data_IF_990991936481
#
_entry.id   IF_990991936481
#
_cell.length_a   1.000
_cell.length_b   1.000
_cell.length_c   1.000
_cell.angle_alpha   90.00
_cell.angle_beta   90.00
_cell.angle_gamma   90.00
#
_symmetry.space_group_name_H-M   'P 1'
#
loop_
_entity.id
_entity.type
_entity.pdbx_description
1 polymer ?
#
# COMPACT_ATOMS: atom_id res chain seq x y z
N UNK A 1 18.87 -1.80 -21.03
CA UNK A 1 18.19 -3.13 -20.51
C UNK A 1 17.30 -3.90 -20.58
N UNK A 2 17.08 -5.31 -20.59
CA UNK A 2 16.09 -5.97 -20.69
C UNK A 2 15.12 -5.60 -19.71
N UNK A 3 14.41 -5.76 -20.02
CA UNK A 3 12.53 -5.54 -19.41
C UNK A 3 12.49 -6.14 -17.86
N UNK A 4 13.28 -7.02 -17.34
CA UNK A 4 13.33 -8.05 -16.27
C UNK A 4 14.12 -6.74 -15.76
N UNK A 5 15.51 -6.24 -15.95
CA UNK A 5 16.19 -5.96 -14.85
C UNK A 5 16.15 -4.76 -14.60
N UNK A 6 15.10 -3.43 -15.54
CA UNK A 6 14.11 -2.43 -15.18
C UNK A 6 13.15 -2.74 -13.72
N UNK A 7 12.40 -3.93 -14.52
CA UNK A 7 11.41 -3.88 -13.40
C UNK A 7 11.88 -4.80 -11.99
N UNK A 8 12.94 -5.54 -11.85
CA UNK A 8 13.21 -5.47 -11.23
C UNK A 8 14.05 -4.19 -10.02
N UNK A 9 14.57 -3.09 -10.74
CA UNK A 9 15.14 -2.16 -10.27
C UNK A 9 14.02 -1.04 -9.76
N UNK A 10 13.30 -1.22 -10.38
CA UNK A 10 12.30 -0.15 -9.47
C UNK A 10 11.26 -1.43 -8.51
N UNK A 11 11.57 -2.27 -8.18
CA UNK A 11 10.73 -3.01 -7.49
C UNK A 11 11.91 -2.83 -5.72
N UNK A 12 13.01 -2.99 -6.01
CA UNK A 12 14.11 -2.52 -5.15
C UNK A 12 14.31 -1.63 -4.69
N UNK A 13 13.92 -0.67 -5.76
CA UNK A 13 13.99 1.26 -5.20
C UNK A 13 12.62 1.77 -4.21
N UNK A 14 11.32 1.15 -5.14
CA UNK A 14 10.16 1.10 -3.70
C UNK A 14 10.11 -0.15 -2.59
N UNK A 15 10.83 -0.70 -2.63
CA UNK A 15 11.30 -1.61 -0.99
C UNK A 15 12.76 -0.58 -0.65
N UNK A 16 13.21 -0.10 -1.13
CA UNK A 16 14.28 0.60 -0.08
C UNK A 16 13.44 1.75 0.47
N UNK A 17 13.09 2.30 -0.40
CA UNK A 17 12.22 3.55 -0.29
C UNK A 17 10.89 3.52 0.71
N UNK A 18 10.51 2.62 0.45
CA UNK A 18 9.22 2.11 1.62
C UNK A 18 9.81 1.67 2.98
N UNK A 19 10.78 1.04 2.79
CA UNK A 19 11.37 0.59 3.84
C UNK A 19 12.60 1.46 5.16
N UNK A 20 12.33 2.81 4.34
CA UNK A 20 13.08 4.09 4.40
C UNK A 20 11.89 4.83 5.17
N UNK A 21 10.93 4.91 4.86
CA UNK A 21 9.57 5.46 4.96
C UNK A 21 9.31 4.81 6.88
N UNK A 22 9.28 3.31 7.23
CA UNK A 22 9.15 2.93 7.94
C UNK A 22 9.73 2.74 8.90
N UNK A 23 10.98 3.25 8.39
CA UNK A 23 12.14 2.80 9.62
C UNK A 23 11.95 4.51 10.54
N UNK A 24 11.34 5.35 9.81
CA UNK A 24 11.57 7.12 10.15
C UNK A 24 10.06 7.05 10.85
N UNK A 25 9.36 5.97 10.74
CA UNK A 25 7.82 6.06 11.71
C UNK A 25 8.23 5.57 12.69
N UNK A 26 7.26 6.49 14.06
CA UNK A 26 7.25 6.46 15.32
C UNK A 26 7.23 4.90 15.52
N UNK A 27 7.64 3.84 16.68
CA UNK A 27 7.62 2.69 17.22
C UNK A 27 5.98 2.84 17.71
N UNK A 28 5.56 3.78 18.53
CA UNK A 28 4.01 3.97 18.71
C UNK A 28 4.13 5.13 18.87
N UNK A 29 2.47 5.06 17.39
CA UNK A 29 1.91 5.89 17.16
C UNK A 29 1.16 6.95 18.37
N UNK A 30 0.70 8.20 18.34
CA UNK A 30 -0.20 8.74 19.91
C UNK A 30 -1.59 8.91 19.20
N UNK A 31 -1.81 8.99 17.74
CA UNK A 31 -3.04 8.82 17.36
C UNK A 31 -3.23 6.97 16.49
N UNK A 32 -4.11 6.48 17.00
CA UNK A 32 -4.08 4.98 16.00
C UNK A 32 -5.65 4.51 15.73
N UNK A 33 -5.93 3.94 14.86
CA UNK A 33 -6.95 3.11 15.17
C UNK A 33 -6.94 1.35 15.78
N UNK A 34 -6.41 1.62 16.33
CA UNK A 34 -5.53 -0.33 16.88
C UNK A 34 -7.32 -0.50 17.43
N UNK A 35 -7.78 0.05 18.33
CA UNK A 35 -8.57 -0.48 18.86
C UNK A 35 -9.71 -1.55 17.55
N UNK A 36 -10.31 -0.28 16.91
CA UNK A 36 -11.28 -0.14 15.95
C UNK A 36 -11.20 -1.38 15.21
N UNK A 37 -10.01 -1.51 14.23
CA UNK A 37 -9.31 -2.44 13.51
C UNK A 37 -8.85 -3.94 13.81
N UNK A 38 -8.62 -3.99 15.41
CA UNK A 38 -8.73 -5.33 16.05
C UNK A 38 -10.01 -5.80 16.81
N UNK A 39 -10.79 -4.90 17.05
CA UNK A 39 -12.14 -5.13 17.25
C UNK A 39 -13.17 -5.94 15.71
N UNK A 40 -12.77 -5.24 14.74
CA UNK A 40 -13.48 -5.66 13.49
C UNK A 40 -13.06 -6.95 13.04
N UNK A 41 -11.71 -7.26 13.11
CA UNK A 41 -10.88 -8.69 13.38
C UNK A 41 -11.36 -9.63 13.85
N UNK A 42 -11.62 -9.30 15.26
CA UNK A 42 -12.01 -10.40 16.26
C UNK A 42 -13.36 -10.46 16.12
N UNK A 43 -14.19 -9.66 16.22
CA UNK A 43 -15.90 -9.94 15.78
C UNK A 43 -16.18 -10.25 14.31
N UNK A 44 -17.37 -10.92 14.61
CA UNK A 44 -18.39 -10.96 13.33
C UNK A 44 -19.03 -9.67 12.82
N UNK A 45 -19.38 -9.77 11.38
CA UNK A 45 -20.17 -8.56 10.93
C UNK A 45 -21.52 -8.55 12.46
N UNK A 46 -21.40 -7.15 12.81
CA UNK A 46 -22.35 -7.27 13.99
C UNK A 46 -23.43 -5.98 12.94
N UNK A 47 -24.69 -5.85 13.04
CA UNK A 47 -25.78 -4.87 13.14
C UNK A 47 -25.87 -4.01 13.72
N UNK A 48 -25.69 -2.74 13.01
CA UNK A 48 -25.41 -1.24 13.41
C UNK A 48 -23.74 -1.20 13.82
N UNK A 49 -22.79 -2.27 14.12
CA UNK A 49 -21.44 -1.59 14.10
C UNK A 49 -20.71 -0.54 15.26
N UNK A 50 -21.16 -1.20 16.40
CA UNK A 50 -20.68 -0.37 17.14
C UNK A 50 -19.28 0.55 17.36
N UNK A 51 -18.36 -0.05 16.62
CA UNK A 51 -17.22 0.79 16.66
C UNK A 51 -16.93 1.66 15.08
N UNK A 52 -17.79 2.20 14.55
CA UNK A 52 -18.31 2.47 13.38
C UNK A 52 -17.10 3.79 12.91
N UNK A 53 -15.93 3.57 12.60
CA UNK A 53 -15.73 4.39 10.91
C UNK A 53 -15.29 3.53 9.93
N UNK A 54 -14.98 1.87 10.16
CA UNK A 54 -14.55 0.99 9.41
C UNK A 54 -15.32 -0.21 9.03
N UNK A 55 -16.26 -0.39 9.33
CA UNK A 55 -17.24 -1.77 9.00
C UNK A 55 -17.31 -1.68 7.41
N UNK A 56 -17.08 -0.94 6.38
CA UNK A 56 -16.97 -0.85 5.25
C UNK A 56 -15.53 -1.65 4.89
N UNK A 57 -14.11 -1.91 5.55
CA UNK A 57 -13.29 -2.27 5.10
C UNK A 57 -13.02 -3.69 5.99
N UNK A 58 -13.73 -4.40 6.64
CA UNK A 58 -13.83 -5.89 6.91
C UNK A 58 -12.70 -6.31 6.78
N UNK A 59 -12.66 -6.63 5.29
CA UNK A 59 -12.14 -7.79 4.33
C UNK A 59 -10.77 -8.02 4.98
N UNK A 60 -9.68 -6.47 5.00
CA UNK A 60 -8.22 -6.86 5.36
C UNK A 60 -8.29 -7.41 6.80
N UNK A 61 -8.76 -6.73 8.09
CA UNK A 61 -8.36 -7.43 9.56
C UNK A 61 -9.13 -9.06 9.49
N UNK A 62 -10.53 -8.96 8.85
CA UNK A 62 -10.72 -10.58 8.61
C UNK A 62 -9.36 -11.26 8.21
N UNK A 63 -9.05 -11.43 7.10
CA UNK A 63 -7.79 -11.62 6.57
C UNK A 63 -6.76 -11.72 7.78
N UNK A 64 -6.17 -10.56 7.60
CA UNK A 64 -4.96 -10.33 8.57
C UNK A 64 -5.38 -11.13 9.86
N UNK A 65 -6.51 -11.50 10.47
CA UNK A 65 -6.39 -12.23 11.86
C UNK A 65 -6.29 -14.06 11.39
N UNK A 66 -6.58 -14.11 10.17
CA UNK A 66 -5.98 -15.25 10.53
C UNK A 66 -4.19 -16.11 10.43
N UNK A 67 -3.33 -15.20 10.25
CA UNK A 67 -1.67 -14.96 10.23
C UNK A 67 -1.64 -15.08 11.94
N UNK A 68 -0.82 -16.36 11.88
CA UNK A 68 -0.46 -16.72 13.27
C UNK A 68 0.98 -15.73 13.68
N UNK A 69 0.80 -14.59 13.55
CA UNK A 69 1.54 -13.49 14.17
C UNK A 69 0.92 -12.71 14.94
N UNK A 70 1.86 -11.86 15.74
CA UNK A 70 1.74 -11.10 16.74
C UNK A 70 0.70 -9.82 15.83
N UNK A 71 0.14 -9.25 16.59
CA UNK A 71 -1.10 -8.05 15.97
C UNK A 71 0.14 -6.66 15.65
N UNK A 72 1.02 -6.49 15.92
CA UNK A 72 1.42 -5.41 14.99
C UNK A 72 2.43 -5.51 14.28
N UNK A 73 3.25 -6.85 14.28
CA UNK A 73 3.63 -7.34 13.04
C UNK A 73 3.22 -7.17 11.75
N UNK A 74 1.83 -8.64 11.54
CA UNK A 74 1.10 -8.76 10.73
C UNK A 74 0.51 -7.71 9.80
N UNK A 75 0.24 -6.75 10.87
CA UNK A 75 0.15 -4.85 10.00
C UNK A 75 1.04 -4.45 9.39
N UNK A 76 2.21 -4.23 10.10
CA UNK A 76 3.33 -3.68 9.63
C UNK A 76 3.54 -4.21 8.42
N UNK A 77 3.42 -5.38 8.60
CA UNK A 77 4.04 -6.35 7.34
C UNK A 77 2.92 -6.10 5.90
N UNK A 78 1.70 -6.14 5.99
CA UNK A 78 0.55 -6.22 5.00
C UNK A 78 1.23 -4.52 4.78
N UNK A 79 1.40 -3.58 5.70
CA UNK A 79 1.72 -2.25 5.09
C UNK A 79 2.85 -2.25 4.16
N UNK A 80 3.65 -2.65 4.67
CA UNK A 80 4.83 -2.51 3.68
C UNK A 80 4.80 -3.13 2.52
N UNK A 81 4.37 -4.06 2.53
CA UNK A 81 3.79 -5.28 1.25
C UNK A 81 3.47 -4.48 0.23
N UNK A 82 2.27 -3.66 1.08
CA UNK A 82 1.37 -3.22 0.29
C UNK A 82 1.90 -1.72 -0.44
N UNK A 83 2.42 -1.32 0.08
CA UNK A 83 2.92 0.20 -0.23
C UNK A 83 4.32 0.15 -1.22
N UNK A 84 4.76 -1.14 -0.79
CA UNK A 84 5.98 -1.50 -2.40
C UNK A 84 5.23 -1.81 -2.96
N UNK A 85 4.04 -2.63 -2.90
CA UNK A 85 3.31 -3.22 -4.20
C UNK A 85 2.50 -1.93 -5.45
N UNK A 86 1.97 -1.27 -4.56
CA UNK A 86 1.55 0.19 -4.84
C UNK A 86 2.40 1.13 -5.62
N UNK A 87 3.62 1.92 -5.04
CA UNK A 87 4.66 1.92 -5.53
C UNK A 87 5.21 1.81 -6.59
N UNK A 88 5.42 0.01 -6.84
CA UNK A 88 6.37 -0.62 -7.68
C UNK A 88 5.06 -0.50 -9.45
N UNK A 89 4.26 -0.74 -8.70
CA UNK A 89 3.13 -0.76 -9.84
C UNK A 89 2.64 0.80 -10.72
N UNK A 90 2.30 1.69 -9.62
CA UNK A 90 2.32 3.26 -10.10
C UNK A 90 3.85 3.36 -11.15
N UNK A 91 4.83 3.21 -10.53
CA UNK A 91 6.55 3.60 -10.67
C UNK A 91 6.48 2.67 -12.56
N UNK A 92 5.92 1.85 -12.57
CA UNK A 92 5.88 0.73 -13.46
C UNK A 92 5.61 1.15 -14.91
N UNK A 93 4.22 1.33 -14.24
CA UNK A 93 3.14 2.38 -15.36
C UNK A 93 3.41 3.89 -15.71
N UNK A 94 4.10 4.51 -14.57
CA UNK A 94 4.89 5.72 -15.09
C UNK A 94 5.81 5.66 -16.50
N UNK A 95 6.80 4.75 -15.77
CA UNK A 95 7.68 4.24 -16.73
C UNK A 95 7.42 3.88 -17.96
N UNK A 96 6.42 3.09 -18.17
CA UNK A 96 6.03 2.88 -19.56
C UNK A 96 4.90 3.78 -20.43
N UNK A 97 4.44 4.76 -19.68
CA UNK A 97 3.49 6.05 -20.60
C UNK A 97 4.67 7.35 -20.66
N UNK A 98 5.78 7.44 -19.84
CA UNK A 98 6.46 8.35 -19.62
C UNK A 98 8.08 8.33 -20.13
N UNK A 99 8.82 9.21 -20.06
CA UNK A 99 10.29 8.80 -20.59
C UNK A 99 11.62 7.93 -19.14
N UNK A 100 10.78 6.55 -19.51
CA UNK A 100 11.78 5.72 -18.85
C UNK A 100 12.02 5.47 -17.34
N UNK A 101 13.42 5.07 -17.18
CA UNK A 101 13.88 5.14 -15.64
C UNK A 101 13.45 5.95 -14.95
N UNK A 102 13.81 7.91 -15.68
CA UNK A 102 13.83 8.61 -14.62
C UNK A 102 12.25 8.81 -14.29
N UNK A 103 11.45 8.67 -14.94
CA UNK A 103 10.27 8.95 -14.49
C UNK A 103 9.58 8.08 -13.52
N UNK A 104 9.75 6.43 -13.47
CA UNK A 104 9.95 5.84 -12.28
C UNK A 104 10.51 6.08 -11.42
N UNK A 105 11.38 6.86 -11.02
CA UNK A 105 12.50 6.90 -9.64
C UNK A 105 11.53 8.53 -9.11
N UNK A 106 11.28 9.66 -9.73
CA UNK A 106 10.05 10.58 -9.24
C UNK A 106 9.04 10.16 -8.80
N UNK A 107 8.08 9.17 -9.69
CA UNK A 107 7.39 8.63 -9.42
C UNK A 107 7.19 7.74 -8.21
N UNK A 108 7.86 6.94 -7.95
CA UNK A 108 8.67 6.45 -6.43
C UNK A 108 8.83 7.05 -5.76
N UNK A 109 9.52 8.09 -5.57
CA UNK A 109 10.03 9.41 -4.81
C UNK A 109 8.33 10.04 -4.68
N UNK A 110 7.36 10.63 -5.40
CA UNK A 110 6.19 10.91 -4.98
C UNK A 110 5.49 10.14 -4.19
N UNK A 111 5.15 8.95 -4.82
CA UNK A 111 4.53 8.20 -4.24
C UNK A 111 4.62 7.43 -2.61
N UNK A 112 5.81 7.13 -2.51
CA UNK A 112 6.24 6.84 -0.84
C UNK A 112 6.30 8.13 -0.39
N UNK A 113 6.57 9.24 -0.71
CA UNK A 113 6.78 9.99 0.52
C UNK A 113 5.33 10.80 0.39
N UNK A 114 4.30 10.57 -0.62
CA UNK A 114 3.27 11.14 -0.52
C UNK A 114 2.63 10.87 1.31
N UNK A 115 1.72 11.67 1.51
CA UNK A 115 0.71 11.65 2.89
C UNK A 115 0.22 10.64 3.00
N UNK A 116 -0.92 9.82 2.22
CA UNK A 116 -1.00 8.75 2.46
C UNK A 116 -0.22 7.57 2.70
N UNK A 117 0.73 7.64 2.01
CA UNK A 117 1.83 6.21 2.32
C UNK A 117 2.66 6.73 3.87
N UNK A 118 3.12 8.03 3.76
CA UNK A 118 3.78 8.24 5.06
C UNK A 118 3.04 7.60 6.09
N UNK A 119 1.39 8.31 6.00
CA UNK A 119 0.59 7.94 7.07
C UNK A 119 0.28 6.48 7.76
N UNK A 120 0.11 5.83 6.23
CA UNK A 120 -0.10 4.16 6.56
C UNK A 120 1.20 3.43 7.81
N UNK A 121 2.23 4.35 7.10
CA UNK A 121 3.61 4.06 7.91
C UNK A 121 3.96 4.29 9.25
N UNK A 122 3.07 5.66 9.75
CA UNK A 122 2.68 6.35 10.82
C UNK A 122 2.02 5.56 11.99
N UNK A 123 0.76 4.96 11.37
CA UNK A 123 -0.09 4.34 11.97
C UNK A 123 -0.53 2.82 11.13
N UNK A 124 0.61 1.79 11.42
CA UNK A 124 -0.28 0.80 10.82
C UNK A 124 -1.21 -0.02 10.63
N UNK A 125 -2.25 0.26 11.70
CA UNK A 125 -3.60 -0.30 11.73
C UNK A 125 -4.71 0.20 10.81
N UNK A 126 -4.45 0.59 9.79
CA UNK A 126 -5.49 0.74 9.03
C UNK A 126 -5.44 -0.08 7.82
N UNK A 127 -6.33 -0.65 7.14
CA UNK A 127 -6.40 -1.05 4.99
C UNK A 127 -6.19 -0.12 4.23
N UNK A 128 -6.03 1.02 4.49
CA UNK A 128 -5.53 1.53 3.24
C UNK A 128 -4.83 1.57 2.20
N UNK A 129 -3.25 0.55 2.63
CA UNK A 129 -2.60 0.46 1.92
C UNK A 129 -2.75 -0.59 0.89
N UNK A 130 -3.76 -2.04 0.83
CA UNK A 130 -4.93 -2.14 0.08
C UNK A 130 -5.02 -1.72 -1.00
N UNK A 131 -5.83 -0.73 -0.08
CA UNK A 131 -7.03 0.24 -1.26
C UNK A 131 -6.05 0.90 -2.24
N UNK A 132 -5.02 1.63 -1.76
CA UNK A 132 -4.20 2.07 -2.61
C UNK A 132 -3.16 0.88 -3.69
N UNK A 133 -2.82 -0.11 -3.44
CA UNK A 133 -2.60 -1.19 -4.50
C UNK A 133 -3.66 -1.40 -5.20
N UNK A 134 -5.08 -2.01 -4.77
CA UNK A 134 -5.84 -1.80 -5.41
C UNK A 134 -5.91 -0.72 -6.80
N UNK A 135 -6.25 0.25 -6.09
CA UNK A 135 -6.01 1.22 -6.87
C UNK A 135 -5.00 1.45 -8.22
N UNK A 136 -3.95 1.31 -7.47
CA UNK A 136 -2.69 1.40 -8.63
C UNK A 136 -3.11 0.07 -9.53
N UNK A 137 -3.61 -1.43 -9.32
CA UNK A 137 -3.55 -1.85 -10.04
C UNK A 137 -4.71 -1.56 -11.38
N UNK A 138 -5.76 -1.04 -10.80
CA UNK A 138 -6.91 -0.77 -12.05
C UNK A 138 -6.32 0.48 -12.44
N UNK A 139 -5.84 1.66 -12.19
CA UNK A 139 -5.07 2.50 -12.71
C UNK A 139 -3.63 2.19 -13.87
N UNK A 140 -3.23 1.46 -13.47
CA UNK A 140 -2.33 0.09 -14.45
C UNK A 140 -3.23 -0.33 -15.33
N UNK A 141 -4.30 -1.25 -15.19
CA UNK A 141 -5.51 -2.16 -15.64
C UNK A 141 -5.99 -0.88 -16.73
N UNK A 142 -6.34 0.07 -16.61
CA UNK A 142 -6.99 1.04 -17.03
C UNK A 142 -6.00 2.19 -18.35
N UNK A 143 -4.87 2.07 -17.60
CA UNK A 143 -3.82 2.67 -18.55
C UNK A 143 -2.91 1.94 -19.96
N UNK A 144 -2.79 0.77 -19.51
CA UNK A 144 -2.06 -0.21 -19.93
C UNK A 144 -3.07 -0.86 -21.05
N UNK A 145 -4.15 -0.71 -21.06
CA UNK A 145 -5.13 -0.92 -22.48
C UNK A 145 -5.56 0.51 -23.03
N UNK A 146 -5.07 1.37 -22.82
CA UNK A 146 -4.85 3.14 -23.93
C UNK A 146 -3.89 3.04 -24.89
N UNK A 147 -3.63 2.11 -25.65
CA UNK A 147 -3.36 1.69 -26.98
C UNK A 147 -4.17 2.46 -28.22
N UNK A 148 -5.42 3.04 -27.91
CA UNK A 148 -6.44 3.20 -28.57
C UNK A 148 -7.00 4.87 -28.77
N UNK A 149 -5.77 5.39 -27.73
CA UNK A 149 -5.70 6.48 -27.23
C UNK A 149 -4.33 7.31 -27.94
N UNK A 150 -3.63 6.87 -28.43
CA UNK A 150 -2.49 6.95 -29.23
C UNK A 150 -2.48 6.76 -30.50
N UNK A 151 -3.39 6.55 -31.49
CA UNK A 151 -4.11 6.74 -32.80
C UNK A 151 -5.01 7.73 -32.64
#
# INVERSE_FOLDING_TARGET
MTGLRRYGAIVVLNGLMALAVHAAAPAQPEHTDRQEYEYVGQHRLEANCPWSVYCYRILVPALLEQIPLDGETRWRWLQLAANITAGAIVATTTAGLANGLPAAVIATILVQTSFGFAFTAYDPYTADPVVFAILAALAWCWLSNRWIAAM
#
